data_IF_730549964165
#
_entry.id   IF_730549964165
#
_cell.length_a   1.000
_cell.length_b   1.000
_cell.length_c   1.000
_cell.angle_alpha   90.00
_cell.angle_beta   90.00
_cell.angle_gamma   90.00
#
_symmetry.space_group_name_H-M   'P 1'
#
loop_
_entity.id
_entity.type
_entity.pdbx_description
1 polymer ?
#
# COMPACT_ATOMS: atom_id res chain seq x y z
N UNK A 1 11.37 14.57 24.65
CA UNK A 1 10.77 12.97 24.31
C UNK A 1 10.57 12.32 23.35
N UNK A 2 11.43 11.11 23.34
CA UNK A 2 11.83 10.09 22.39
C UNK A 2 10.79 9.58 22.59
N UNK A 3 10.46 9.45 21.04
CA UNK A 3 8.76 8.81 20.72
C UNK A 3 9.28 6.93 21.05
N UNK A 4 7.95 6.00 21.91
CA UNK A 4 8.03 5.32 22.12
C UNK A 4 7.94 4.58 20.48
N UNK A 5 8.31 3.34 20.33
CA UNK A 5 8.94 2.30 19.24
C UNK A 5 7.50 1.82 19.25
N UNK A 6 7.13 0.81 19.97
CA UNK A 6 5.76 0.25 19.79
C UNK A 6 4.99 1.00 19.24
N UNK A 7 4.54 2.51 19.41
CA UNK A 7 3.74 3.33 18.48
C UNK A 7 3.89 3.15 16.90
N UNK A 8 5.59 3.62 16.68
CA UNK A 8 5.51 3.47 15.03
C UNK A 8 5.22 2.12 14.56
N UNK A 9 5.65 0.68 15.61
CA UNK A 9 5.53 -0.64 15.33
C UNK A 9 4.53 -1.10 15.18
N UNK A 10 3.29 -0.42 15.82
CA UNK A 10 1.72 -0.38 15.58
C UNK A 10 1.04 -0.16 14.30
N UNK A 11 1.51 1.45 13.99
CA UNK A 11 0.91 2.01 13.25
C UNK A 11 2.04 1.61 11.80
N UNK A 12 2.58 1.02 11.94
CA UNK A 12 3.24 0.28 10.65
C UNK A 12 2.49 -0.99 10.14
N UNK A 13 2.27 -1.83 11.24
CA UNK A 13 1.74 -3.20 11.05
C UNK A 13 -0.20 -2.92 10.84
N UNK A 14 -0.50 -1.94 11.56
CA UNK A 14 -2.48 -1.89 11.72
C UNK A 14 -2.90 -0.50 11.27
N UNK A 15 -1.51 0.19 10.73
CA UNK A 15 -2.14 1.82 9.94
C UNK A 15 -2.77 1.30 8.38
N UNK A 16 -4.03 1.85 8.62
CA UNK A 16 -5.31 2.00 7.52
C UNK A 16 -5.14 3.83 6.98
N UNK A 17 -4.25 4.28 7.47
CA UNK A 17 -4.69 6.42 7.79
C UNK A 17 -4.93 6.35 5.95
N UNK A 18 -3.93 5.65 5.46
CA UNK A 18 -3.37 6.29 4.08
C UNK A 18 -4.85 5.59 2.92
N UNK A 19 -4.63 4.63 3.21
CA UNK A 19 -6.56 3.99 2.23
C UNK A 19 -7.53 4.92 2.55
N UNK A 20 -7.79 4.85 4.32
CA UNK A 20 -8.92 5.77 4.69
C UNK A 20 -8.90 7.02 3.89
N UNK A 21 -7.69 7.75 3.90
CA UNK A 21 -7.58 9.04 3.44
C UNK A 21 -7.66 9.41 2.08
N UNK A 22 -7.33 8.39 1.41
CA UNK A 22 -6.89 8.33 0.06
C UNK A 22 -5.68 9.30 -0.23
N UNK A 23 -4.64 9.17 0.50
CA UNK A 23 -3.22 9.94 0.89
C UNK A 23 -2.68 9.26 -0.25
N UNK A 24 -2.38 10.14 -1.41
CA UNK A 24 -1.17 10.07 -2.65
C UNK A 24 -0.06 10.71 -1.97
N UNK A 25 0.23 10.93 -0.90
CA UNK A 25 1.34 11.60 -0.90
C UNK A 25 2.48 10.91 -1.23
N UNK A 26 3.87 10.70 -1.97
CA UNK A 26 4.67 9.86 -2.24
C UNK A 26 5.83 9.43 -1.06
N UNK A 27 6.52 8.80 -0.69
CA UNK A 27 7.40 8.62 0.26
C UNK A 27 8.38 8.77 -0.28
N UNK A 28 8.94 9.66 0.16
CA UNK A 28 10.46 10.04 -0.41
C UNK A 28 11.23 9.06 -0.42
N UNK A 29 12.27 9.20 -1.21
CA UNK A 29 13.87 8.41 -1.36
C UNK A 29 13.36 6.72 -1.30
N UNK A 30 11.84 6.61 -1.84
CA UNK A 30 11.50 5.61 -2.07
C UNK A 30 10.90 5.14 -3.38
N UNK A 31 11.15 4.30 -4.46
CA UNK A 31 10.50 4.36 -5.83
C UNK A 31 9.03 3.54 -5.33
N UNK A 32 8.87 2.33 -5.33
CA UNK A 32 7.54 2.17 -4.92
C UNK A 32 7.98 1.34 -3.29
N UNK A 33 6.79 1.66 -2.68
CA UNK A 33 5.96 0.86 -1.80
C UNK A 33 4.77 -0.25 -1.74
N UNK A 34 5.53 -1.69 -1.43
CA UNK A 34 4.95 -2.91 -1.58
C UNK A 34 3.92 -3.10 -0.53
N UNK A 35 2.38 -2.68 0.03
CA UNK A 35 2.25 -2.94 1.22
C UNK A 35 0.74 -4.75 0.78
N UNK A 36 0.67 -5.26 2.17
CA UNK A 36 -0.78 -5.97 2.10
C UNK A 36 -1.13 -5.31 3.31
N UNK A 37 -1.86 -6.26 4.41
CA UNK A 37 -2.75 -6.50 5.42
C UNK A 37 -4.29 -5.55 5.22
N UNK A 38 -4.45 -4.84 4.46
CA UNK A 38 -5.90 -4.16 3.68
C UNK A 38 -6.26 -5.03 2.91
N UNK A 39 -7.24 -6.18 3.04
CA UNK A 39 -8.09 -6.27 1.87
C UNK A 39 -8.58 -5.83 0.79
N UNK A 40 -8.10 -5.64 -0.44
CA UNK A 40 -9.15 -4.90 -1.65
C UNK A 40 -9.66 -5.53 -2.44
N UNK A 41 -10.80 -5.46 -3.50
CA UNK A 41 -11.34 -5.84 -4.13
C UNK A 41 -10.70 -5.79 -5.47
N UNK A 42 -9.10 -4.90 -6.11
CA UNK A 42 -8.33 -5.10 -6.75
C UNK A 42 -7.00 -4.40 -6.07
N UNK A 43 -5.92 -4.38 -6.51
CA UNK A 43 -4.45 -3.83 -6.29
C UNK A 43 -4.93 -1.99 -6.67
N UNK A 44 -4.70 -1.77 -5.86
CA UNK A 44 -4.42 -0.24 -5.92
C UNK A 44 -3.16 0.50 -5.89
N UNK A 45 -3.10 1.66 -6.64
CA UNK A 45 -1.80 2.73 -5.92
C UNK A 45 -2.43 3.89 -5.21
N UNK A 46 -1.43 4.54 -4.59
CA UNK A 46 -1.84 5.42 -3.59
C UNK A 46 -0.23 6.38 -4.15
N UNK A 47 -0.24 6.85 -4.98
CA UNK A 47 1.06 7.75 -4.71
C UNK A 47 1.88 6.39 -5.25
N UNK A 48 3.09 6.31 -4.91
CA UNK A 48 4.05 5.58 -4.88
C UNK A 48 3.71 3.93 -4.49
N UNK A 49 2.76 4.21 -3.25
CA UNK A 49 2.68 3.20 -2.53
C UNK A 49 1.32 2.06 -3.12
N UNK A 50 1.42 0.86 -3.27
CA UNK A 50 1.15 -0.30 -4.13
C UNK A 50 0.25 -1.00 -3.06
N UNK A 51 -0.58 -1.25 -2.78
CA UNK A 51 -1.72 -1.95 -1.74
C UNK A 51 -1.86 -3.27 -3.15
N UNK A 52 -2.01 -4.67 -2.32
CA UNK A 52 -1.87 -5.85 -3.21
C UNK A 52 -2.36 -6.90 -2.74
N UNK A 53 -2.97 -6.65 -1.56
CA UNK A 53 -3.42 -7.81 -0.74
C UNK A 53 -5.02 -7.57 -1.17
N UNK A 54 -6.02 -8.60 -1.89
CA UNK A 54 -6.57 -8.83 -2.56
C UNK A 54 -7.73 -10.20 -1.45
N UNK A 55 -7.28 -10.92 -0.37
CA UNK A 55 -7.32 -11.59 0.12
C UNK A 55 -7.47 -13.25 0.48
N UNK A 56 -6.23 -13.20 -0.36
CA UNK A 56 -5.74 -14.72 -0.78
C UNK A 56 -6.53 -16.40 0.27
N UNK A 57 -6.90 -15.93 1.28
CA UNK A 57 -7.16 -16.75 2.20
C UNK A 57 -8.43 -16.89 1.86
N UNK A 58 -9.79 -16.25 1.67
CA UNK A 58 -10.73 -16.06 1.40
C UNK A 58 -11.41 -16.81 0.45
N UNK A 59 -12.77 -17.33 0.51
CA UNK A 59 -13.17 -18.52 -0.53
C UNK A 59 -12.95 -17.74 -1.69
N UNK A 60 -13.61 -16.14 -1.89
CA UNK A 60 -13.93 -14.86 -3.21
C UNK A 60 -12.42 -14.82 -3.56
N UNK A 61 -11.68 -14.89 -2.80
CA UNK A 61 -10.09 -13.63 -2.58
C UNK A 61 -9.38 -14.65 -4.34
N UNK A 62 -8.43 -13.42 -3.94
CA UNK A 62 -7.19 -13.78 -5.17
C UNK A 62 -5.96 -13.64 -4.40
N UNK A 63 -4.78 -14.59 -4.48
CA UNK A 63 -3.50 -14.66 -4.67
C UNK A 63 -2.64 -13.58 -5.86
N UNK A 64 -2.29 -12.45 -5.66
CA UNK A 64 -1.62 -11.27 -6.15
C UNK A 64 -0.60 -11.45 -6.30
N UNK A 65 -0.10 -11.82 -7.41
CA UNK A 65 1.46 -11.40 -7.75
C UNK A 65 1.82 -10.67 -8.59
N UNK A 66 2.78 -9.72 -8.63
CA UNK A 66 3.23 -9.02 -9.47
C UNK A 66 4.75 -8.91 -10.14
N UNK A 67 4.92 -8.63 -11.29
CA UNK A 67 6.21 -8.59 -11.89
C UNK A 67 7.49 -7.71 -11.25
N UNK A 68 8.21 -7.75 -10.81
CA UNK A 68 9.22 -6.76 -10.37
C UNK A 68 9.71 -5.82 -11.62
N UNK A 69 10.02 -6.64 -12.03
CA UNK A 69 10.46 -5.83 -14.05
C UNK A 69 9.99 -4.35 -13.90
N UNK A 70 8.63 -4.59 -13.67
CA UNK A 70 7.34 -3.74 -14.46
C UNK A 70 6.77 -2.89 -13.45
N UNK A 71 7.25 -3.09 -12.17
CA UNK A 71 6.45 -2.48 -11.29
C UNK A 71 6.98 -0.55 -11.19
N UNK A 72 6.05 -0.24 -11.42
CA UNK A 72 6.34 1.57 -11.74
C UNK A 72 4.89 2.22 -11.02
N UNK A 73 4.99 3.13 -10.48
CA UNK A 73 4.09 3.81 -9.92
C UNK A 73 2.87 4.84 -10.86
N UNK A 74 1.27 4.91 -11.10
CA UNK A 74 1.17 5.43 -12.45
C UNK A 74 1.87 6.80 -12.48
N UNK A 75 1.98 6.90 -13.85
CA UNK A 75 2.13 9.05 -13.72
C UNK A 75 1.16 9.55 -12.88
N UNK A 76 1.70 11.03 -11.66
CA UNK A 76 0.65 11.19 -11.54
C UNK A 76 -0.31 12.35 -12.11
N UNK A 77 0.11 12.65 -13.13
CA UNK A 77 -1.14 13.38 -14.37
C UNK A 77 -1.60 12.45 -15.00
N UNK A 78 -1.65 11.41 -14.97
CA UNK A 78 -2.55 10.75 -15.36
C UNK A 78 -4.21 9.90 -14.87
N UNK A 79 -3.83 10.48 -13.44
CA UNK A 79 -4.68 10.10 -12.29
C UNK A 79 -5.93 11.59 -12.50
N UNK A 80 -7.27 10.78 -12.40
CA UNK A 80 -8.89 11.86 -13.24
C UNK A 80 -8.71 12.84 -11.59
#
# INVERSE_FOLDING_TARGET
>A
MKANPEIYLNRMTWGRTRLKKRDTTPVEGIDVVVAGHTILDAPRWLGNVHFIDTGAFLNQGRLTLLPLDVLSPPDPEITP
#
